data_IF_349170199256
#
_entry.id   IF_349170199256
#
_cell.length_a   1.000
_cell.length_b   1.000
_cell.length_c   1.000
_cell.angle_alpha   90.00
_cell.angle_beta   90.00
_cell.angle_gamma   90.00
#
_symmetry.space_group_name_H-M   'P 1'
#
loop_
_entity.id
_entity.type
_entity.pdbx_description
1 polymer ?
#
# COMPACT_ATOMS: atom_id res chain seq x y z
N UNK A 1 6.48 -13.17 -4.03
CA UNK A 1 7.07 -13.41 -2.70
C UNK A 1 7.93 -14.33 -2.71
N UNK A 2 9.60 -14.10 -2.65
CA UNK A 2 9.84 -15.60 -2.11
C UNK A 2 9.85 -15.71 -1.28
N UNK A 3 9.32 -15.09 -0.13
CA UNK A 3 9.32 -15.03 1.58
C UNK A 3 8.15 -15.77 1.66
N UNK A 4 7.28 -16.16 0.43
CA UNK A 4 6.11 -17.43 0.62
C UNK A 4 6.94 -18.89 0.88
N UNK A 5 8.21 -19.53 0.64
CA UNK A 5 8.34 -20.46 1.00
C UNK A 5 8.45 -20.84 2.69
N UNK A 6 8.60 -20.00 3.35
CA UNK A 6 8.57 -19.77 4.65
C UNK A 6 7.13 -19.89 5.28
N UNK A 7 5.64 -20.35 4.76
CA UNK A 7 4.65 -20.65 4.76
C UNK A 7 4.04 -19.19 5.46
N UNK A 8 4.19 -18.39 4.65
CA UNK A 8 3.50 -17.17 5.76
C UNK A 8 2.28 -16.35 5.21
N UNK A 9 1.87 -17.40 4.18
CA UNK A 9 0.52 -17.38 3.72
C UNK A 9 -0.53 -18.20 3.53
N UNK A 10 -1.81 -18.20 4.13
CA UNK A 10 -2.74 -19.41 3.42
C UNK A 10 -3.25 -19.58 2.24
N UNK A 11 -2.62 -19.02 1.31
CA UNK A 11 -2.92 -19.18 -0.28
C UNK A 11 -1.59 -19.64 -1.22
N UNK A 12 -1.72 -20.17 -2.20
CA UNK A 12 -0.46 -20.78 -3.23
C UNK A 12 -0.43 -19.28 -3.50
N UNK A 13 1.09 -19.31 -4.29
CA UNK A 13 1.92 -17.82 -4.80
C UNK A 13 0.93 -17.99 -6.07
N UNK A 14 0.80 -18.95 -6.78
CA UNK A 14 -0.06 -18.34 -7.98
C UNK A 14 -1.41 -17.92 -8.39
N UNK A 15 -2.04 -17.93 -6.86
CA UNK A 15 -3.02 -16.78 -6.51
C UNK A 15 -3.28 -15.32 -7.29
N UNK A 16 -1.67 -15.13 -7.31
CA UNK A 16 -1.16 -13.69 -7.49
C UNK A 16 -1.53 -13.60 -8.99
N UNK A 17 -1.03 -14.73 -9.97
CA UNK A 17 -1.33 -14.69 -11.53
C UNK A 17 -2.58 -14.62 -11.64
N UNK A 18 -3.75 -15.88 -11.25
CA UNK A 18 -5.15 -15.56 -11.12
C UNK A 18 -5.46 -15.02 -11.00
N UNK A 19 -5.55 -13.92 -9.97
CA UNK A 19 -6.46 -12.66 -9.71
C UNK A 19 -5.72 -11.09 -10.47
N UNK A 20 -4.60 -11.05 -10.91
CA UNK A 20 -4.10 -10.61 -11.94
C UNK A 20 -5.79 -10.97 -13.38
N UNK A 21 -5.51 -11.99 -13.55
CA UNK A 21 -6.26 -12.70 -14.71
C UNK A 21 -7.71 -11.91 -14.39
N UNK A 22 -8.15 -12.43 -13.18
CA UNK A 22 -9.41 -12.02 -12.58
C UNK A 22 -9.66 -10.30 -12.73
N UNK A 23 -8.70 -9.54 -12.74
CA UNK A 23 -9.08 -7.99 -12.64
C UNK A 23 -9.04 -8.00 -14.15
N UNK A 24 -8.23 -8.47 -15.01
CA UNK A 24 -8.92 -8.51 -16.70
C UNK A 24 -10.25 -8.62 -17.10
N UNK A 25 -10.58 -9.97 -16.76
CA UNK A 25 -11.76 -10.50 -16.51
C UNK A 25 -13.06 -9.26 -15.99
N UNK A 26 -12.48 -8.39 -15.12
CA UNK A 26 -14.01 -7.74 -14.74
C UNK A 26 -14.51 -8.16 -13.55
N UNK A 27 -13.64 -9.63 -12.52
CA UNK A 27 -14.61 -10.16 -11.94
C UNK A 27 -14.44 -9.73 -10.46
N UNK A 28 -13.35 -8.96 -10.25
CA UNK A 28 -12.75 -8.69 -8.45
C UNK A 28 -13.47 -7.27 -8.28
N UNK A 29 -13.55 -6.66 -6.72
CA UNK A 29 -13.83 -6.21 -5.94
C UNK A 29 -13.38 -4.85 -6.34
N UNK A 30 -12.64 -5.01 -6.62
CA UNK A 30 -12.01 -3.69 -6.86
C UNK A 30 -12.29 -3.17 -8.75
N UNK A 31 -12.56 -4.04 -9.69
CA UNK A 31 -13.52 -3.60 -10.42
C UNK A 31 -14.94 -3.21 -10.46
N UNK A 32 -15.80 -3.83 -9.47
CA UNK A 32 -17.12 -2.91 -9.19
C UNK A 32 -16.78 -1.85 -8.47
N UNK A 33 -15.93 -1.73 -7.76
CA UNK A 33 -15.96 -0.42 -6.83
C UNK A 33 -15.49 0.87 -7.58
N UNK A 34 -14.08 0.66 -8.90
CA UNK A 34 -13.79 1.34 -9.75
C UNK A 34 -15.32 1.77 -10.68
N UNK A 35 -15.73 1.06 -11.35
CA UNK A 35 -17.03 1.08 -11.65
C UNK A 35 -18.06 2.19 -11.08
N UNK A 36 -18.48 2.18 -9.81
CA UNK A 36 -19.24 2.49 -9.09
C UNK A 36 -18.79 4.23 -8.86
N UNK A 37 -17.61 3.73 -8.32
CA UNK A 37 -16.60 5.34 -8.07
C UNK A 37 -16.40 6.64 -9.74
N UNK A 38 -16.65 5.80 -10.52
CA UNK A 38 -16.69 6.14 -11.96
C UNK A 38 -14.98 6.50 -12.26
N UNK A 39 -14.29 5.56 -11.44
CA UNK A 39 -12.83 5.25 -11.80
C UNK A 39 -12.40 4.68 -12.51
N UNK A 40 -11.24 4.79 -13.70
CA UNK A 40 -10.66 4.07 -14.06
C UNK A 40 -9.46 2.90 -13.66
N UNK A 41 -10.00 1.86 -13.74
CA UNK A 41 -8.84 0.46 -12.97
C UNK A 41 -8.05 0.12 -14.18
N UNK A 42 -6.18 0.71 -14.08
CA UNK A 42 -5.35 0.15 -14.57
C UNK A 42 -4.08 -0.92 -13.77
N UNK A 43 -4.29 -2.15 -14.45
CA UNK A 43 -3.43 -3.33 -13.90
C UNK A 43 -2.07 -3.30 -14.11
N UNK A 44 -0.69 -3.23 -13.58
CA UNK A 44 0.18 -3.38 -13.92
C UNK A 44 0.81 -4.57 -13.62
N UNK A 45 1.22 -5.38 -14.52
CA UNK A 45 1.97 -6.52 -13.99
C UNK A 45 3.68 -6.50 -13.71
N UNK A 46 4.08 -7.27 -12.39
CA UNK A 46 5.20 -6.74 -12.56
C UNK A 46 6.40 -8.28 -12.10
N UNK A 47 6.82 -8.44 -13.29
CA UNK A 47 7.32 -9.86 -13.30
C UNK A 47 6.56 -10.98 -12.04
N UNK A 48 5.57 -11.48 -12.73
CA UNK A 48 4.24 -12.24 -12.53
C UNK A 48 4.95 -13.99 -12.02
N UNK A 49 5.83 -14.45 -13.30
CA UNK A 49 6.47 -15.61 -13.27
C UNK A 49 8.15 -15.59 -12.14
N UNK A 50 8.83 -14.95 -11.95
CA UNK A 50 9.59 -14.25 -11.09
C UNK A 50 9.02 -14.26 -9.83
N UNK A 51 9.07 -15.14 -8.64
CA UNK A 51 8.89 -14.21 -7.35
C UNK A 51 10.06 -13.13 -6.75
N UNK A 52 10.26 -12.10 -6.07
CA UNK A 52 11.37 -11.70 -5.57
C UNK A 52 12.23 -12.64 -4.87
N UNK A 53 13.10 -12.20 -4.42
CA UNK A 53 14.35 -12.87 -3.33
C UNK A 53 13.53 -13.03 -1.89
N UNK A 54 13.42 -14.48 -1.34
CA UNK A 54 12.96 -14.58 0.09
C UNK A 54 13.99 -13.80 0.95
N UNK A 55 13.42 -12.83 1.38
CA UNK A 55 14.43 -11.54 2.36
C UNK A 55 14.96 -12.69 2.90
N UNK A 56 14.85 -13.72 3.90
CA UNK A 56 15.15 -14.25 5.18
C UNK A 56 16.53 -14.95 4.55
N UNK A 57 16.76 -14.95 3.14
CA UNK A 57 18.09 -15.43 2.40
C UNK A 57 19.01 -14.89 1.27
N UNK A 58 18.09 -14.11 0.81
CA UNK A 58 18.99 -13.00 -0.22
C UNK A 58 18.44 -11.59 0.14
N UNK A 59 18.25 -10.58 -0.07
CA UNK A 59 17.58 -9.21 -0.27
C UNK A 59 16.69 -9.60 -1.08
N UNK A 60 15.15 -9.04 -1.20
CA UNK A 60 14.13 -9.26 -2.06
C UNK A 60 14.70 -8.81 -3.62
N UNK A 61 14.96 -7.74 -3.70
CA UNK A 61 15.31 -7.22 -4.86
C UNK A 61 16.96 -6.95 -5.09
N UNK A 62 17.74 -7.10 -5.36
CA UNK A 62 18.77 -6.14 -5.98
C UNK A 62 18.67 -4.55 -6.62
N UNK A 63 19.93 -3.81 -6.79
CA UNK A 63 19.40 -2.67 -6.83
C UNK A 63 18.64 -2.03 -8.75
N UNK A 64 19.17 -3.21 -9.49
CA UNK A 64 18.38 -2.86 -10.72
C UNK A 64 16.76 -3.49 -11.01
N UNK A 65 16.49 -4.77 -10.30
CA UNK A 65 14.93 -4.94 -9.84
C UNK A 65 14.29 -3.80 -9.17
N UNK A 66 14.85 -3.39 -8.30
CA UNK A 66 14.08 -2.44 -7.12
C UNK A 66 13.95 -1.12 -8.28
N UNK A 67 14.87 -0.71 -9.23
CA UNK A 67 14.97 0.39 -9.78
C UNK A 67 13.61 -0.10 -10.89
N UNK A 68 13.91 -0.63 -11.51
CA UNK A 68 13.26 -1.22 -12.46
C UNK A 68 11.14 -1.05 -12.00
N UNK A 69 11.25 -1.71 -10.73
CA UNK A 69 9.37 -2.01 -10.27
C UNK A 69 9.90 -0.06 -9.10
N UNK A 70 10.32 0.53 -9.13
CA UNK A 70 10.00 1.97 -9.08
C UNK A 70 9.90 2.17 -10.24
N UNK A 71 10.57 2.67 -10.91
CA UNK A 71 10.65 3.04 -12.50
C UNK A 71 8.78 2.56 -13.16
N UNK A 72 8.73 1.25 -13.17
CA UNK A 72 7.63 1.13 -13.38
C UNK A 72 6.10 1.40 -12.69
N UNK A 73 6.32 1.93 -11.34
CA UNK A 73 5.36 2.58 -10.69
C UNK A 73 4.81 4.08 -10.79
N UNK A 74 6.65 4.86 -10.75
CA UNK A 74 6.51 5.85 -11.70
C UNK A 74 6.12 6.72 -12.48
N UNK A 75 5.63 5.90 -13.93
CA UNK A 75 5.85 5.85 -15.48
C UNK A 75 4.57 5.51 -15.50
N UNK A 76 3.60 5.43 -14.68
CA UNK A 76 1.94 4.69 -14.25
C UNK A 76 1.34 6.07 -14.21
N UNK A 77 2.14 7.10 -13.38
CA UNK A 77 1.11 8.61 -12.74
C UNK A 77 1.51 9.83 -13.72
N UNK A 78 0.90 10.17 -14.35
CA UNK A 78 0.92 10.97 -15.55
C UNK A 78 -0.17 12.30 -14.55
N UNK A 79 0.75 13.21 -14.99
CA UNK A 79 0.41 14.92 -14.43
C UNK A 79 -1.43 14.87 -15.23
N UNK A 80 -1.87 14.30 -16.05
CA UNK A 80 -3.13 14.37 -16.00
C UNK A 80 -4.19 13.79 -15.18
N UNK A 81 -3.38 13.02 -14.22
CA UNK A 81 -4.78 12.72 -13.39
C UNK A 81 -5.33 13.66 -12.22
N UNK A 82 -6.93 13.64 -11.84
CA UNK A 82 -7.18 14.17 -11.01
C UNK A 82 -6.67 13.60 -9.44
N UNK A 83 -6.65 12.34 -9.27
CA UNK A 83 -6.66 11.46 -8.30
C UNK A 83 -6.38 10.48 -8.43
N UNK A 84 -5.23 9.61 -7.91
CA UNK A 84 -4.71 8.13 -7.89
C UNK A 84 -4.73 7.19 -6.77
N UNK A 85 -5.63 6.76 -6.55
CA UNK A 85 -5.97 5.22 -6.02
C UNK A 85 -5.02 3.98 -5.93
N UNK A 86 -4.32 3.73 -5.15
CA UNK A 86 -2.82 2.73 -5.20
C UNK A 86 -3.65 1.50 -4.23
N UNK A 87 -3.52 0.57 -5.27
CA UNK A 87 -4.04 -0.87 -4.70
C UNK A 87 -2.76 -1.77 -4.98
N UNK A 88 -3.08 -2.72 -4.06
CA UNK A 88 -1.64 -4.16 -4.36
C UNK A 88 -2.44 -5.83 -5.15
N UNK A 89 -1.66 -6.04 -5.47
CA UNK A 89 -2.30 -7.86 -5.20
C UNK A 89 -0.61 -8.77 -5.06
N UNK A 90 -0.78 -9.24 -4.01
CA UNK A 90 0.57 -10.20 -4.04
C UNK A 90 0.65 -11.09 -3.09
N UNK A 91 0.78 -12.73 -3.35
CA UNK A 91 0.77 -13.57 -2.01
C UNK A 91 1.81 -13.55 -1.07
N UNK A 92 1.57 -13.29 -0.27
CA UNK A 92 2.68 -13.29 0.95
C UNK A 92 3.10 -11.63 1.63
N UNK A 93 2.66 -10.74 0.64
CA UNK A 93 2.88 -9.36 0.68
C UNK A 93 2.83 -8.26 2.24
N UNK A 94 1.75 -8.86 3.01
CA UNK A 94 1.98 -8.05 4.12
C UNK A 94 3.14 -8.56 5.25
N UNK A 95 3.75 -9.76 4.81
CA UNK A 95 5.08 -10.04 5.38
C UNK A 95 5.97 -8.89 5.32
N UNK A 96 6.40 -8.43 3.96
CA UNK A 96 7.55 -7.53 3.57
C UNK A 96 7.16 -6.38 3.77
N UNK A 97 5.44 -5.94 4.01
CA UNK A 97 4.98 -4.49 4.61
C UNK A 97 5.20 -4.59 6.22
N UNK A 98 5.04 -5.55 6.94
CA UNK A 98 4.96 -5.41 8.41
C UNK A 98 7.09 -5.55 8.69
N UNK A 99 7.38 -5.90 7.72
CA UNK A 99 9.29 -6.21 7.81
C UNK A 99 9.39 -4.67 7.26
N UNK A 100 9.19 -3.64 6.89
CA UNK A 100 9.50 -2.48 6.04
C UNK A 100 9.05 -1.50 7.42
N UNK A 101 7.66 -1.41 8.00
CA UNK A 101 7.28 -0.96 9.09
C UNK A 101 7.81 -1.09 10.40
N UNK A 102 8.38 -2.36 10.66
CA UNK A 102 9.59 -2.81 11.71
C UNK A 102 10.43 -1.93 11.52
N UNK A 103 11.25 -1.96 10.17
CA UNK A 103 12.51 -1.43 9.83
C UNK A 103 12.78 0.15 10.21
N UNK A 104 11.57 0.33 9.38
CA UNK A 104 11.58 2.18 9.85
C UNK A 104 10.49 2.94 10.81
N UNK A 105 10.12 2.28 12.23
CA UNK A 105 9.61 2.72 12.78
C UNK A 105 9.23 1.44 14.23
N UNK A 106 10.50 0.95 14.19
CA UNK A 106 11.12 0.31 15.29
C UNK A 106 10.13 -0.85 16.10
N UNK A 107 10.36 -1.13 17.33
CA UNK A 107 9.38 -2.01 18.03
C UNK A 107 9.72 -3.30 17.24
N UNK A 108 8.54 -4.26 17.96
CA UNK A 108 8.88 -5.63 17.56
C UNK A 108 7.96 -6.01 16.54
N UNK A 109 8.56 -7.30 15.88
CA UNK A 109 7.52 -7.50 14.76
C UNK A 109 6.42 -8.00 14.57
N UNK A 110 5.99 -8.65 15.90
CA UNK A 110 4.63 -8.64 16.52
C UNK A 110 3.67 -7.52 16.47
N UNK A 111 4.17 -6.46 16.55
CA UNK A 111 3.50 -5.26 16.66
C UNK A 111 2.98 -5.03 15.16
N UNK A 112 3.26 -5.25 14.38
CA UNK A 112 3.38 -4.72 13.03
C UNK A 112 3.19 -6.10 11.92
N UNK A 113 2.81 -7.27 12.59
CA UNK A 113 2.44 -8.19 11.93
C UNK A 113 0.58 -8.86 12.35
N UNK A 114 -0.20 -8.94 10.57
CA UNK A 114 -1.18 -9.21 11.07
C UNK A 114 -1.60 -10.53 10.73
N UNK A 115 -2.60 -10.93 10.44
CA UNK A 115 -3.18 -12.45 9.83
C UNK A 115 -3.52 -12.36 8.54
N UNK A 116 -3.21 -11.21 7.69
CA UNK A 116 -2.98 -10.87 6.56
C UNK A 116 -4.24 -11.58 5.51
N UNK A 117 -3.79 -12.57 4.73
CA UNK A 117 -5.09 -13.45 4.15
C UNK A 117 -5.87 -14.53 5.16
N UNK A 118 -5.89 -14.49 6.73
CA UNK A 118 -6.42 -15.60 7.00
C UNK A 118 -5.83 -16.55 7.66
N UNK A 119 -4.15 -16.33 8.34
CA UNK A 119 -3.24 -17.62 8.62
C UNK A 119 -3.42 -17.66 10.25
N UNK A 120 -3.10 -18.89 10.61
CA UNK A 120 -3.43 -19.48 11.92
C UNK A 120 -2.31 -18.79 12.51
N UNK A 121 -2.57 -19.22 14.25
CA UNK A 121 -1.80 -19.12 15.12
C UNK A 121 -0.29 -19.67 14.34
N UNK A 122 0.19 -20.56 14.05
CA UNK A 122 1.37 -20.97 13.62
C UNK A 122 1.79 -20.17 12.20
N UNK A 123 0.92 -19.41 11.68
CA UNK A 123 1.65 -19.07 10.25
C UNK A 123 1.53 -17.14 10.84
N UNK A 124 0.62 -17.02 11.61
CA UNK A 124 1.15 -15.18 12.66
C UNK A 124 2.89 -15.58 13.05
N UNK A 125 2.97 -16.76 13.66
CA UNK A 125 4.01 -16.94 14.37
C UNK A 125 5.43 -17.14 13.20
N UNK A 126 5.08 -17.61 12.12
CA UNK A 126 6.01 -17.87 11.02
C UNK A 126 6.07 -16.39 10.34
N UNK A 127 5.14 -15.35 10.24
CA UNK A 127 5.55 -14.32 9.45
C UNK A 127 6.76 -13.41 10.64
N UNK A 128 6.01 -13.33 12.29
CA UNK A 128 7.14 -13.06 12.38
C UNK A 128 8.29 -13.41 12.73
N UNK A 129 8.63 -14.57 12.77
CA UNK A 129 9.81 -15.30 12.40
C UNK A 129 11.03 -15.15 11.17
N UNK A 130 9.90 -15.23 10.18
CA UNK A 130 10.37 -14.53 8.78
C UNK A 130 11.02 -13.09 8.80
N UNK A 131 10.27 -12.31 9.73
CA UNK A 131 10.41 -10.32 10.29
C UNK A 131 11.35 -10.68 10.26
N UNK A 132 11.90 -11.07 11.54
CA UNK A 132 12.88 -10.88 12.41
C UNK A 132 14.72 -11.64 11.87
N UNK A 133 14.29 -12.27 11.14
CA UNK A 133 15.12 -12.71 10.42
C UNK A 133 15.82 -12.14 9.19
N UNK A 134 14.62 -11.91 8.50
CA UNK A 134 15.04 -10.18 7.09
C UNK A 134 15.93 -9.41 7.85
N UNK A 135 14.88 -9.09 8.72
CA UNK A 135 15.72 -7.65 10.14
C UNK A 135 17.08 -7.87 10.52
N UNK A 136 17.36 -9.04 10.76
CA UNK A 136 18.76 -9.52 11.42
C UNK A 136 19.79 -9.63 10.24
N UNK A 137 19.39 -9.98 9.08
CA UNK A 137 20.08 -10.28 7.87
C UNK A 137 20.78 -9.34 7.52
N UNK A 138 19.76 -8.47 6.71
CA UNK A 138 19.71 -6.59 6.64
C UNK A 138 19.86 -5.87 7.77
N UNK A 139 20.94 -6.16 8.75
CA UNK A 139 20.96 -5.09 9.47
C UNK A 139 21.95 -4.32 9.36
N UNK A 140 22.44 -4.21 8.69
CA UNK A 140 23.49 -2.99 7.48
C UNK A 140 22.83 -2.16 6.64
N UNK A 141 21.47 -2.70 6.23
CA UNK A 141 20.81 -1.98 5.76
C UNK A 141 19.59 -1.00 6.37
N UNK A 142 19.30 -1.21 7.41
CA UNK A 142 18.05 -0.71 8.04
C UNK A 142 18.65 0.93 8.18
N UNK A 143 19.45 1.71 7.91
CA UNK A 143 19.68 3.01 8.38
C UNK A 143 19.23 3.61 7.42
N UNK A 144 18.93 3.24 5.92
CA UNK A 144 18.43 3.95 4.49
C UNK A 144 17.08 3.18 4.06
N UNK A 145 16.37 4.11 4.20
CA UNK A 145 14.89 3.77 3.66
C UNK A 145 14.87 3.22 2.32
N UNK A 146 15.65 3.25 1.38
CA UNK A 146 15.59 2.68 0.22
C UNK A 146 16.00 1.51 0.10
N UNK A 147 17.06 0.97 0.74
CA UNK A 147 17.41 -0.17 0.70
C UNK A 147 17.02 -1.22 1.75
N UNK A 148 16.14 -0.30 2.82
CA UNK A 148 15.05 -1.33 3.47
C UNK A 148 14.42 -2.02 2.39
N UNK A 149 13.77 -0.91 1.88
CA UNK A 149 12.34 -1.43 0.41
C UNK A 149 13.00 -1.80 -0.58
N UNK A 150 14.11 -1.97 -1.00
CA UNK A 150 14.74 -3.53 -1.93
C UNK A 150 14.84 -4.71 -0.92
N UNK A 151 15.38 -4.52 0.25
CA UNK A 151 16.12 -6.07 0.91
C UNK A 151 14.49 -6.63 1.42
N UNK A 152 13.73 -5.86 1.88
CA UNK A 152 12.73 -6.36 3.18
C UNK A 152 11.11 -6.45 1.95
N UNK A 153 11.52 -5.33 0.99
CA UNK A 153 9.76 -5.36 0.30
C UNK A 153 9.61 -6.48 -0.98
N UNK A 154 8.61 -5.69 -1.51
CA UNK A 154 8.49 -6.39 -2.81
C UNK A 154 8.12 -5.58 -4.11
N UNK A 155 8.46 -6.26 -5.29
CA UNK A 155 8.15 -5.15 -6.65
C UNK A 155 6.80 -4.45 -6.70
N UNK A 156 5.94 -4.69 -5.94
CA UNK A 156 4.68 -4.10 -6.05
C UNK A 156 4.84 -2.88 -5.01
N UNK A 157 5.08 -2.98 -3.61
CA UNK A 157 5.52 -2.34 -2.46
C UNK A 157 6.54 -0.97 -3.42
N UNK A 158 7.74 -1.34 -4.05
CA UNK A 158 8.82 -0.66 -5.10
C UNK A 158 7.83 0.49 -6.02
N UNK A 159 7.00 -0.16 -6.43
CA UNK A 159 6.03 0.32 -7.61
C UNK A 159 4.99 1.35 -6.86
N UNK A 160 4.32 1.28 -6.17
CA UNK A 160 3.89 1.49 -4.86
C UNK A 160 4.62 3.10 -4.71
N UNK A 161 5.94 2.82 -4.19
CA UNK A 161 6.15 4.12 -3.64
C UNK A 161 6.86 4.59 -4.90
N UNK A 162 7.53 4.26 -5.98
CA UNK A 162 7.60 5.11 -7.35
C UNK A 162 6.72 5.73 -7.67
N UNK A 163 5.10 5.20 -7.96
CA UNK A 163 3.86 6.10 -8.20
C UNK A 163 3.77 7.19 -7.05
N UNK A 164 3.79 6.91 -5.65
CA UNK A 164 3.46 7.51 -4.49
C UNK A 164 4.86 9.16 -4.86
N UNK A 165 5.92 8.77 -5.67
CA UNK A 165 6.87 9.75 -5.71
C UNK A 165 6.31 10.63 -7.01
N UNK A 166 6.22 10.06 -8.12
CA UNK A 166 5.79 10.48 -8.97
C UNK A 166 4.36 11.50 -9.14
N UNK A 167 3.45 10.81 -8.32
CA UNK A 167 2.30 11.92 -8.25
C UNK A 167 2.43 12.98 -7.02
N UNK A 168 3.60 13.09 -6.06
CA UNK A 168 4.19 14.32 -5.40
C UNK A 168 4.46 15.11 -6.42
N UNK A 169 5.64 14.33 -7.31
CA UNK A 169 6.08 15.21 -8.14
C UNK A 169 5.12 16.30 -9.70
N UNK A 170 3.88 15.77 -9.75
CA UNK A 170 3.06 15.52 -10.54
C UNK A 170 1.98 16.68 -9.86
N UNK A 171 1.58 16.86 -8.15
CA UNK A 171 1.13 17.65 -7.65
C UNK A 171 -0.51 16.51 -7.57
N UNK A 172 -0.38 15.37 -7.64
CA UNK A 172 -1.78 14.78 -7.88
C UNK A 172 -2.13 14.25 -6.81
N UNK A 173 -3.25 14.83 -5.95
CA UNK A 173 -3.72 13.79 -5.18
C UNK A 173 -3.26 12.12 -4.41
N UNK A 174 -2.93 11.50 -3.94
CA UNK A 174 -3.44 10.02 -3.85
C UNK A 174 -4.16 9.67 -2.70
N UNK A 175 -4.74 8.72 -2.71
CA UNK A 175 -5.51 7.95 -1.93
C UNK A 175 -4.62 6.46 -1.68
N UNK A 176 -3.97 5.99 -0.34
CA UNK A 176 -3.52 5.13 0.36
C UNK A 176 -4.78 4.37 0.61
N UNK A 177 -4.58 2.96 0.52
CA UNK A 177 -5.85 1.96 0.53
C UNK A 177 -5.29 1.32 1.73
N UNK A 178 -4.88 -0.01 1.71
CA UNK A 178 -4.81 -1.06 3.00
C UNK A 178 -3.22 -1.34 3.94
N UNK A 179 -3.27 -1.91 4.29
CA UNK A 179 -1.47 -1.81 4.95
C UNK A 179 -0.19 -1.82 4.31
N UNK A 180 -0.36 -2.60 3.73
CA UNK A 180 0.51 -2.76 2.34
C UNK A 180 0.66 -1.31 1.55
N UNK A 181 -0.20 -0.91 1.12
CA UNK A 181 -0.06 0.31 0.07
C UNK A 181 0.63 1.40 0.79
N UNK A 182 -0.19 1.39 2.37
CA UNK A 182 1.05 2.58 3.71
C UNK A 182 2.40 2.32 3.81
N UNK A 183 2.34 0.83 3.84
CA UNK A 183 3.66 0.81 4.04
C UNK A 183 4.88 0.80 3.43
N UNK A 184 4.43 0.60 1.53
CA UNK A 184 4.99 0.90 0.82
C UNK A 184 5.37 1.91 0.70
N UNK A 185 4.29 3.48 0.74
CA UNK A 185 4.72 4.77 0.26
C UNK A 185 5.59 5.17 1.53
N UNK A 186 5.41 4.20 2.84
CA UNK A 186 6.25 5.03 4.28
C UNK A 186 7.66 5.37 3.88
N UNK A 187 8.69 4.81 3.48
CA UNK A 187 10.31 5.37 2.91
C UNK A 187 9.77 6.44 2.58
N UNK A 188 9.18 7.16 1.93
CA UNK A 188 9.38 8.64 1.64
C UNK A 188 9.19 9.57 2.70
N UNK A 189 8.67 9.10 3.46
CA UNK A 189 8.18 9.92 5.21
C UNK A 189 9.03 9.97 5.67
N UNK A 190 10.56 8.74 5.82
CA UNK A 190 11.03 8.80 6.16
C UNK A 190 12.31 9.47 5.69
N UNK A 191 12.25 9.61 3.98
CA UNK A 191 13.32 10.50 3.17
C UNK A 191 13.02 11.85 3.34
N UNK A 192 11.78 12.40 3.39
CA UNK A 192 11.35 13.99 3.77
C UNK A 192 10.22 13.89 4.58
N UNK A 193 10.09 14.81 5.47
CA UNK A 193 9.27 15.13 6.46
C UNK A 193 7.79 15.39 6.06
N UNK A 194 7.90 16.12 4.84
CA UNK A 194 6.63 16.15 4.33
C UNK A 194 6.17 15.46 2.56
N UNK A 195 7.12 14.10 2.54
CA UNK A 195 6.80 13.18 1.81
C UNK A 195 5.81 12.64 1.44
N UNK A 196 4.84 12.60 2.67
CA UNK A 196 3.28 11.87 2.26
C UNK A 196 2.28 13.41 2.72
N UNK A 197 2.47 14.59 1.99
CA UNK A 197 1.87 15.49 2.12
C UNK A 197 0.59 15.97 1.15
N UNK A 198 0.77 15.07 0.03
CA UNK A 198 -0.17 14.99 -0.96
C UNK A 198 -0.57 13.93 -0.77
N UNK A 199 -0.67 13.08 0.11
CA UNK A 199 -1.42 11.54 0.39
C UNK A 199 -2.37 11.68 1.59
N UNK A 200 -3.44 10.38 1.11
CA UNK A 200 -5.01 10.68 2.27
C UNK A 200 -5.08 9.36 2.26
N UNK A 201 -4.92 8.78 3.55
CA UNK A 201 -5.31 7.26 4.41
C UNK A 201 -6.87 7.29 3.83
N UNK A 202 -7.31 6.48 2.64
CA UNK A 202 -8.51 6.53 2.60
C UNK A 202 -9.05 5.59 3.37
N UNK A 203 -8.43 4.30 4.02
CA UNK A 203 -9.09 4.05 5.32
C UNK A 203 -8.13 3.27 6.22
N UNK A 204 -8.55 2.82 7.17
CA UNK A 204 -7.37 2.06 8.29
C UNK A 204 -8.39 0.66 7.63
N UNK A 205 -7.51 -0.24 8.11
CA UNK A 205 -7.65 -1.74 7.71
C UNK A 205 -7.59 -2.21 8.42
N UNK A 206 -8.37 -3.41 8.53
CA UNK A 206 -8.03 -4.69 10.06
C UNK A 206 -6.93 -5.21 10.29
N UNK A 207 -5.76 -5.15 9.27
CA UNK A 207 -4.73 -6.16 9.53
C UNK A 207 -3.87 -4.88 11.11
N UNK A 208 -3.30 -5.43 12.20
CA UNK A 208 -3.49 -5.36 13.32
C UNK A 208 -2.40 -3.83 13.47
N UNK A 209 -1.45 -4.33 12.19
CA UNK A 209 0.02 -2.81 12.27
C UNK A 209 -1.01 -1.89 11.59
N UNK A 210 -1.68 -1.45 10.74
CA UNK A 210 -2.09 -0.37 10.43
C UNK A 210 -2.63 0.81 10.49
N UNK A 211 -3.40 0.81 11.56
CA UNK A 211 -3.67 2.00 12.45
C UNK A 211 -2.53 2.51 12.81
N UNK A 212 -1.89 1.44 13.29
CA UNK A 212 -0.15 2.51 14.11
C UNK A 212 0.67 3.18 12.73
N UNK A 213 0.63 2.46 11.96
CA UNK A 213 1.21 2.73 10.89
C UNK A 213 1.00 4.31 10.67
N UNK A 214 -0.17 4.56 10.29
CA UNK A 214 -1.45 5.85 10.49
C UNK A 214 -0.87 6.52 11.24
N UNK A 215 -1.16 5.94 12.79
CA UNK A 215 -0.77 6.87 13.88
C UNK A 215 1.52 7.17 13.70
N UNK A 216 1.82 6.61 13.20
CA UNK A 216 3.40 6.95 13.08
C UNK A 216 3.38 8.16 12.00
N UNK A 217 2.69 8.13 10.83
CA UNK A 217 2.64 8.68 9.54
C UNK A 217 2.25 10.00 10.10
N UNK A 218 1.12 10.14 10.45
CA UNK A 218 0.46 11.22 11.26
C UNK A 218 -0.95 11.16 10.28
N UNK A 219 -1.27 10.17 9.36
CA UNK A 219 -1.86 10.11 8.42
C UNK A 219 -3.73 9.85 9.03
N UNK A 220 -4.61 10.98 9.52
CA UNK A 220 -5.87 9.87 9.71
C UNK A 220 -7.01 9.47 8.49
N UNK A 221 -7.50 8.23 8.69
CA UNK A 221 -7.91 7.75 7.98
C UNK A 221 -9.73 8.38 7.48
N UNK A 222 -9.97 8.43 6.53
CA UNK A 222 -11.15 8.50 5.88
C UNK A 222 -12.59 7.74 6.36
N UNK A 223 -12.60 6.54 6.44
CA UNK A 223 -12.90 5.60 6.82
C UNK A 223 -12.20 4.35 7.45
N UNK A 224 -13.34 3.86 8.39
CA UNK A 224 -12.80 2.80 9.52
C UNK A 224 -14.41 1.93 9.07
N UNK A 225 -14.03 0.94 8.27
CA UNK A 225 -15.32 -0.27 7.99
C UNK A 225 -14.59 -1.59 8.23
N UNK A 226 -13.64 -1.61 8.52
CA UNK A 226 -13.43 -3.23 9.43
C UNK A 226 -12.54 -3.82 8.06
N UNK A 227 -12.23 -2.92 7.16
CA UNK A 227 -11.92 -3.64 5.67
C UNK A 227 -10.59 -4.30 5.61
N UNK A 228 -10.16 -5.76 4.73
CA UNK A 228 -8.87 -5.85 4.75
C UNK A 228 -8.78 -6.68 3.43
N UNK A 229 -9.03 -6.45 2.30
CA UNK A 229 -9.07 -6.83 1.16
C UNK A 229 -7.70 -6.45 0.26
N UNK A 230 -7.28 -5.16 0.54
CA UNK A 230 -6.04 -4.96 0.02
C UNK A 230 -6.72 -4.14 -1.86
N UNK A 231 -6.21 -4.82 -2.87
CA UNK A 231 -6.54 -4.49 -4.19
C UNK A 231 -6.62 -2.82 -4.70
N UNK A 232 -6.81 -1.83 -3.50
CA UNK A 232 -7.11 -0.34 -3.84
C UNK A 232 -8.73 -0.51 -3.70
N UNK A 233 -9.41 -1.20 -2.61
CA UNK A 233 -10.86 -0.86 -2.45
C UNK A 233 -11.09 0.01 -1.51
N UNK A 234 -10.37 -0.21 -0.32
CA UNK A 234 -10.95 1.03 0.27
C UNK A 234 -10.30 2.55 0.10
N UNK A 235 -9.37 2.88 -0.72
CA UNK A 235 -9.00 3.66 -1.62
C UNK A 235 -10.17 4.24 -2.93
N UNK A 236 -10.70 2.92 -3.64
CA UNK A 236 -11.48 3.24 -4.51
C UNK A 236 -13.11 3.68 -4.00
N UNK A 237 -13.23 3.30 -2.55
CA UNK A 237 -14.65 3.61 -2.07
C UNK A 237 -14.35 4.78 -1.61
N UNK A 238 -13.35 5.54 -1.35
CA UNK A 238 -13.27 6.77 -0.60
C UNK A 238 -13.49 7.61 -1.24
N UNK A 239 -13.03 7.40 -2.82
CA UNK A 239 -13.02 8.81 -4.20
C UNK A 239 -14.49 8.90 -3.95
N UNK A 240 -16.05 8.44 -3.30
CA UNK A 240 -17.05 8.88 -3.26
C UNK A 240 -17.11 9.61 -2.31
N UNK A 241 -16.38 9.94 -1.03
CA UNK A 241 -16.42 10.96 0.27
C UNK A 241 -15.52 11.73 -0.15
N UNK A 242 -14.11 11.54 -1.33
CA UNK A 242 -13.44 13.14 -1.57
C UNK A 242 -14.41 13.55 -2.81
N UNK A 243 -15.56 13.16 -3.47
CA UNK A 243 -15.59 14.24 -4.68
C UNK A 243 -17.48 14.53 -3.85
N UNK A 244 -17.60 13.61 -2.59
CA UNK A 244 -18.73 14.67 -2.24
C UNK A 244 -18.28 16.14 -1.41
N UNK A 245 -17.44 15.85 -0.44
CA UNK A 245 -16.19 16.94 -0.21
C UNK A 245 -16.56 18.12 -0.92
N UNK A 246 -15.52 17.44 -1.84
CA UNK A 246 -15.61 18.41 -3.71
C UNK A 246 -16.93 19.48 -3.80
N UNK A 247 -18.04 18.99 -4.28
CA UNK A 247 -19.26 19.23 -4.52
C UNK A 247 -19.82 20.27 -3.34
N UNK A 248 -20.07 19.60 -1.96
CA UNK A 248 -19.99 20.65 -0.97
C UNK A 248 -19.40 21.54 -1.10
N UNK A 249 -18.39 21.81 -0.95
CA UNK A 249 -16.87 22.90 -1.11
C UNK A 249 -17.67 24.24 -2.40
N UNK A 250 -17.57 23.27 -3.51
CA UNK A 250 -18.11 23.91 -4.78
C UNK A 250 -19.67 24.82 -4.96
N UNK A 251 -20.59 24.22 -4.56
CA UNK A 251 -21.96 24.25 -4.20
C UNK A 251 -23.00 24.69 -3.33
N UNK A 252 -22.10 24.56 -2.57
CA UNK A 252 -22.91 25.09 -1.04
C UNK A 252 -22.96 26.43 -1.14
N UNK A 253 -23.83 27.08 -1.15
CA UNK A 253 -24.13 28.44 -0.82
C UNK A 253 -23.32 28.78 0.67
N UNK A 254 -23.47 30.30 0.74
CA UNK A 254 -23.04 30.55 1.85
C UNK A 254 -24.41 30.57 2.55
N UNK A 255 -24.76 31.09 3.82
CA UNK A 255 -25.70 31.92 4.90
C UNK A 255 -26.09 33.34 4.19
N UNK A 256 -24.77 34.35 3.85
CA UNK A 256 -25.02 35.45 2.95
C UNK A 256 -26.10 35.06 1.62
N UNK A 257 -25.67 33.73 0.29
CA UNK A 257 -26.42 33.57 -0.85
C UNK A 257 -27.57 32.90 0.03
N UNK A 258 -27.65 31.75 0.83
CA UNK A 258 -29.52 31.50 1.42
C UNK A 258 -30.16 32.39 1.85
N UNK A 259 -29.71 33.65 2.38
CA UNK A 259 -30.38 34.51 3.20
C UNK A 259 -30.79 34.15 4.63
N UNK A 260 -29.44 33.16 5.13
CA UNK A 260 -29.84 32.56 6.12
C UNK A 260 -29.51 33.78 7.03
N UNK A 261 -29.93 34.19 8.56
CA UNK A 261 -29.88 35.20 9.47
C UNK A 261 -28.56 34.89 10.50
N UNK A 262 -27.79 35.51 10.46
CA UNK A 262 -26.50 35.12 11.30
C UNK A 262 -26.89 35.42 12.74
N UNK A 263 -26.11 34.73 13.62
CA UNK A 263 -26.00 34.64 14.95
C UNK A 263 -25.84 35.64 15.74
#
# INVERSE_FOLDING_TARGET
>A
HGVTAQGVSAYPSEVTVQMVANFAGGGAAINQLARVAGAKLDVIPLDLDHPTGDFTIVPAMDEQAFLAAVSAGYDAVTKDLDLVCFGEMGIGNTTPAAAISTALFGGSAEKWTGRGTGVDDAGLKRKVVAIEAGLKRHADSLSDPLKIAAALGGRELAAIFGATLAARKNNVPVLLDGFVCTAAAAPLARLHPTGLAHTIAAHVSAEAGHRRLLEALGLPPLLDLGMRLGEGSGACLAVNIVRSALECHARMASFAEAGVSEK
#
